data_IF_078861056176
#
_entry.id   IF_078861056176
#
_cell.length_a   1.000
_cell.length_b   1.000
_cell.length_c   1.000
_cell.angle_alpha   90.00
_cell.angle_beta   90.00
_cell.angle_gamma   90.00
#
_symmetry.space_group_name_H-M   'P 1'
#
loop_
_entity.id
_entity.type
_entity.pdbx_description
1 polymer ?
#
# COMPACT_ATOMS: atom_id res chain seq x y z
N UNK A 1 6.80 -12.42 -12.19
CA UNK A 1 7.21 -10.90 -11.71
C UNK A 1 8.99 -10.84 -12.17
N UNK A 2 9.60 -11.47 -10.90
CA UNK A 2 11.44 -11.30 -10.67
C UNK A 2 11.84 -11.97 -12.20
N UNK A 3 11.56 -12.82 -12.99
CA UNK A 3 12.08 -13.51 -13.56
C UNK A 3 12.42 -12.67 -14.80
N UNK A 4 11.58 -11.79 -15.29
CA UNK A 4 10.65 -10.73 -16.46
C UNK A 4 11.77 -9.28 -16.19
N UNK A 5 11.65 -8.56 -14.76
CA UNK A 5 12.84 -7.56 -14.37
C UNK A 5 14.16 -8.40 -14.67
N UNK A 6 14.41 -9.19 -14.15
CA UNK A 6 16.07 -9.84 -14.57
C UNK A 6 16.29 -10.37 -15.90
N UNK A 7 15.38 -10.78 -16.37
CA UNK A 7 15.82 -10.85 -17.81
C UNK A 7 15.83 -9.07 -18.96
N UNK A 8 15.01 -8.43 -18.68
CA UNK A 8 15.22 -7.02 -19.15
C UNK A 8 17.09 -6.79 -19.18
N UNK A 9 17.26 -6.01 -18.13
CA UNK A 9 18.02 -5.83 -16.40
C UNK A 9 19.97 -6.86 -17.65
N UNK A 10 19.37 -8.13 -17.72
CA UNK A 10 20.50 -8.68 -18.23
C UNK A 10 20.54 -9.19 -19.58
N UNK A 11 19.59 -9.50 -20.73
CA UNK A 11 19.31 -10.19 -21.35
C UNK A 11 18.21 -9.15 -22.28
N UNK A 12 17.74 -8.34 -22.04
CA UNK A 12 17.18 -7.15 -23.36
C UNK A 12 18.00 -6.07 -23.87
N UNK A 13 17.16 -5.49 -24.56
CA UNK A 13 17.99 -4.07 -24.81
C UNK A 13 18.32 -3.44 -23.98
N UNK A 14 18.15 -3.23 -23.00
CA UNK A 14 19.12 -2.60 -21.96
C UNK A 14 20.35 -3.26 -21.81
N UNK A 15 20.25 -4.38 -21.34
CA UNK A 15 21.37 -5.29 -21.51
C UNK A 15 22.56 -5.38 -22.41
N UNK A 16 21.92 -5.43 -23.60
CA UNK A 16 23.22 -5.52 -24.33
C UNK A 16 23.67 -3.91 -24.98
N UNK A 17 22.65 -2.81 -24.14
CA UNK A 17 22.94 -1.29 -24.57
C UNK A 17 24.17 -0.92 -23.59
N UNK A 18 23.88 -1.31 -22.20
CA UNK A 18 24.64 -1.53 -21.12
C UNK A 18 25.99 -2.34 -21.36
N UNK A 19 26.22 -3.34 -22.10
CA UNK A 19 27.39 -4.45 -22.42
C UNK A 19 27.55 -3.12 -22.99
N UNK A 20 27.68 -3.08 -24.90
CA UNK A 20 28.11 -1.78 -25.62
C UNK A 20 28.97 -0.82 -24.63
N UNK A 21 28.40 -0.06 -23.45
CA UNK A 21 28.66 1.12 -23.12
C UNK A 21 29.94 0.44 -22.26
N UNK A 22 29.99 -0.74 -21.42
CA UNK A 22 30.80 -1.35 -21.03
C UNK A 22 32.21 -1.39 -21.80
N UNK A 23 31.83 -1.47 -23.24
CA UNK A 23 33.25 -1.81 -24.31
C UNK A 23 34.00 -0.27 -24.40
N UNK A 24 33.52 0.69 -23.99
CA UNK A 24 33.54 2.23 -24.18
C UNK A 24 34.28 2.85 -22.90
N UNK A 25 34.13 2.04 -21.70
CA UNK A 25 34.54 2.80 -20.77
C UNK A 25 35.61 1.94 -20.40
N UNK A 26 36.55 2.34 -20.26
CA UNK A 26 37.46 1.95 -19.74
C UNK A 26 38.20 1.89 -17.87
N UNK A 27 36.97 2.03 -17.41
CA UNK A 27 36.93 2.04 -15.69
C UNK A 27 36.50 0.63 -15.40
N UNK A 28 36.88 -0.40 -15.30
CA UNK A 28 36.61 -1.47 -15.24
C UNK A 28 35.89 -1.45 -13.10
N UNK A 29 36.65 -0.26 -12.46
CA UNK A 29 35.63 -0.49 -11.37
C UNK A 29 34.65 0.08 -11.35
N UNK A 30 34.32 1.48 -11.89
CA UNK A 30 33.24 1.77 -12.15
C UNK A 30 31.91 1.43 -13.07
N UNK A 31 32.09 0.22 -13.97
CA UNK A 31 31.55 -0.52 -14.78
C UNK A 31 30.89 -2.06 -13.75
N UNK A 32 32.28 -2.53 -12.77
CA UNK A 32 31.85 -3.33 -11.83
C UNK A 32 30.60 -2.80 -10.17
N UNK A 33 30.84 -1.69 -10.29
CA UNK A 33 29.99 -1.32 -9.16
C UNK A 33 28.45 -0.84 -9.59
N UNK A 34 28.44 -0.26 -11.28
CA UNK A 34 27.31 -0.38 -11.59
C UNK A 34 26.33 -1.54 -11.72
N UNK A 35 27.56 -2.77 -12.30
CA UNK A 35 26.86 -3.99 -12.38
C UNK A 35 26.34 -4.44 -11.27
N UNK A 36 26.93 -4.36 -10.14
CA UNK A 36 26.59 -4.83 -8.32
C UNK A 36 24.90 -3.98 -8.05
N UNK A 37 25.21 -2.25 -8.51
CA UNK A 37 24.01 -1.52 -8.15
C UNK A 37 22.56 -2.01 -9.24
N UNK A 38 22.84 -2.42 -10.17
CA UNK A 38 21.68 -2.82 -11.27
C UNK A 38 20.86 -4.40 -10.65
N UNK A 39 21.97 -5.32 -10.79
CA UNK A 39 21.87 -6.47 -9.82
C UNK A 39 20.82 -6.44 -8.50
N UNK A 40 21.20 -4.99 -7.06
CA UNK A 40 20.35 -5.36 -6.94
C UNK A 40 18.97 -4.66 -6.78
N UNK A 41 18.84 -3.85 -7.63
CA UNK A 41 17.72 -3.26 -8.02
C UNK A 41 16.87 -4.09 -9.24
N UNK A 42 17.46 -5.21 -9.59
CA UNK A 42 16.61 -6.09 -10.40
C UNK A 42 15.83 -6.58 -9.49
N UNK A 43 16.46 -6.90 -7.89
CA UNK A 43 15.93 -8.05 -6.82
C UNK A 43 14.87 -6.81 -5.79
N UNK A 44 14.31 -5.85 -6.06
CA UNK A 44 13.77 -4.96 -5.69
C UNK A 44 12.57 -5.34 -6.15
N UNK A 45 11.49 -5.31 -6.03
CA UNK A 45 9.35 -5.48 -6.45
C UNK A 45 9.37 -4.06 -7.06
N UNK A 46 9.16 -3.89 -8.17
CA UNK A 46 8.88 -2.83 -8.97
C UNK A 46 7.51 -2.84 -9.85
N UNK A 47 6.97 -1.74 -10.40
CA UNK A 47 5.78 -1.74 -10.97
C UNK A 47 6.17 -2.53 -12.14
N UNK A 48 5.28 -2.57 -13.22
CA UNK A 48 5.45 -3.12 -14.60
C UNK A 48 4.36 -2.17 -15.30
N UNK A 49 4.48 -1.24 -16.02
CA UNK A 49 3.98 -0.80 -17.23
C UNK A 49 2.48 -1.97 -17.97
N UNK A 50 3.29 -2.72 -18.63
CA UNK A 50 3.27 -3.15 -19.58
C UNK A 50 1.76 -2.54 -20.43
N UNK A 51 0.65 -3.46 -21.01
CA UNK A 51 0.02 -2.73 -22.20
C UNK A 51 -1.10 -1.36 -21.45
N UNK A 52 -1.17 -1.20 -19.73
CA UNK A 52 -2.13 -0.58 -19.11
C UNK A 52 -1.68 1.10 -19.47
N UNK A 53 -2.96 1.49 -19.74
CA UNK A 53 -2.70 3.34 -19.29
C UNK A 53 -1.63 4.20 -18.31
N UNK A 54 -1.00 4.39 -19.11
CA UNK A 54 0.15 5.52 -18.39
C UNK A 54 -0.66 6.45 -16.86
N UNK A 55 -1.59 7.20 -17.31
CA UNK A 55 -1.90 7.98 -16.33
C UNK A 55 -2.63 6.94 -14.99
N UNK A 56 -3.03 5.93 -15.15
CA UNK A 56 -3.58 4.75 -14.16
C UNK A 56 -2.03 4.11 -13.44
N UNK A 57 -1.43 3.88 -14.34
CA UNK A 57 -0.11 3.14 -13.79
C UNK A 57 0.46 4.65 -12.97
N UNK A 58 1.03 5.88 -13.29
CA UNK A 58 1.26 7.15 -12.45
C UNK A 58 0.50 6.93 -11.27
N UNK A 59 -1.14 6.74 -11.11
CA UNK A 59 -2.06 6.96 -10.15
C UNK A 59 -1.90 5.85 -8.90
N UNK A 60 -1.38 4.35 -9.45
CA UNK A 60 -1.08 3.30 -8.54
C UNK A 60 0.29 3.51 -7.66
N UNK A 61 1.29 4.26 -8.58
CA UNK A 61 2.76 4.65 -8.13
C UNK A 61 2.08 5.10 -6.61
N UNK A 62 1.39 6.89 -7.29
CA UNK A 62 0.89 7.69 -5.94
C UNK A 62 0.91 7.22 -4.84
N UNK A 63 -0.61 6.07 -5.16
CA UNK A 63 -1.24 5.91 -3.83
C UNK A 63 -0.51 4.85 -2.96
N UNK A 64 0.54 3.94 -3.61
CA UNK A 64 1.53 3.09 -3.33
C UNK A 64 2.71 4.14 -2.41
N UNK A 65 2.97 4.65 -2.90
CA UNK A 65 4.06 5.79 -2.54
C UNK A 65 3.49 6.78 -0.78
N UNK A 66 2.08 7.34 -1.30
CA UNK A 66 1.24 7.75 -0.25
C UNK A 66 1.03 7.09 1.16
N UNK A 67 0.56 5.24 0.43
CA UNK A 67 0.39 4.24 1.72
C UNK A 67 1.90 4.16 2.60
N UNK A 68 2.86 4.61 2.42
CA UNK A 68 4.00 4.05 2.68
C UNK A 68 4.59 5.07 3.66
N UNK A 69 4.23 6.41 2.67
CA UNK A 69 4.71 8.01 3.13
C UNK A 69 3.77 8.69 4.23
N UNK A 70 2.91 8.57 3.47
CA UNK A 70 1.71 9.43 4.85
C UNK A 70 1.71 8.70 6.41
N UNK A 71 2.27 9.56 6.99
CA UNK A 71 2.10 8.91 8.68
C UNK A 71 0.60 8.97 8.44
N UNK A 72 -0.02 8.17 8.60
CA UNK A 72 -1.12 7.33 9.08
C UNK A 72 -1.13 7.29 10.66
N UNK A 73 -1.87 7.85 11.44
CA UNK A 73 -1.79 7.75 12.81
C UNK A 73 -2.33 6.95 13.31
N UNK A 74 -1.78 5.39 13.21
CA UNK A 74 -2.63 3.88 13.05
C UNK A 74 -2.75 4.00 14.63
N UNK A 75 -4.10 3.93 14.63
CA UNK A 75 -4.90 3.47 15.66
C UNK A 75 -4.71 2.22 16.52
N UNK A 76 -4.30 2.29 17.90
CA UNK A 76 -3.70 1.35 18.61
C UNK A 76 -5.22 0.26 18.64
N UNK A 77 -4.66 -0.94 17.75
CA UNK A 77 -5.84 -2.25 18.10
C UNK A 77 -5.86 -2.46 18.80
N UNK A 78 -5.07 -3.74 19.57
CA UNK A 78 -4.75 -4.47 20.56
C UNK A 78 -3.31 -4.61 20.85
N UNK A 79 -3.13 -5.55 21.87
CA UNK A 79 -1.42 -6.13 22.05
C UNK A 79 -1.20 -7.05 21.68
N UNK A 80 -2.37 -8.01 21.42
CA UNK A 80 -2.37 -9.43 21.15
C UNK A 80 -3.44 -10.00 20.13
N UNK A 81 -4.19 -9.19 18.91
CA UNK A 81 -5.37 -9.47 18.61
C UNK A 81 -5.12 -11.40 18.00
N UNK A 82 -6.37 -11.46 18.52
CA UNK A 82 -7.21 -12.78 17.63
C UNK A 82 -8.04 -12.74 17.15
N UNK A 83 -8.15 -13.73 15.66
CA UNK A 83 -9.56 -13.86 14.94
C UNK A 83 -9.81 -12.33 13.95
N UNK A 84 -8.74 -11.36 15.02
CA UNK A 84 -9.20 -10.14 13.95
C UNK A 84 -9.31 -10.11 12.40
N UNK A 85 -8.01 -11.00 11.88
CA UNK A 85 -7.76 -10.92 10.43
C UNK A 85 -9.48 -12.00 9.42
N UNK A 86 -9.74 -12.76 10.12
CA UNK A 86 -10.80 -13.04 9.32
C UNK A 86 -12.31 -12.27 9.43
N UNK A 87 -12.41 -11.50 10.08
CA UNK A 87 -13.42 -10.95 10.50
C UNK A 87 -13.41 -9.47 9.48
N UNK A 88 -12.24 -8.56 9.59
CA UNK A 88 -11.63 -7.73 8.98
C UNK A 88 -12.14 -8.40 7.38
N UNK A 89 -11.92 -9.10 7.20
CA UNK A 89 -11.10 -9.63 5.69
C UNK A 89 -13.06 -9.56 5.34
N UNK A 90 -13.29 -10.55 6.04
CA UNK A 90 -15.05 -10.24 6.38
C UNK A 90 -15.51 -8.94 5.56
N UNK A 91 -15.86 -8.06 6.90
CA UNK A 91 -16.33 -6.84 6.04
C UNK A 91 -15.24 -5.99 4.98
N UNK A 92 -14.16 -6.37 4.76
CA UNK A 92 -13.68 -5.95 3.96
C UNK A 92 -14.15 -6.18 2.20
N UNK A 93 -14.61 -7.33 2.05
CA UNK A 93 -15.44 -7.70 1.25
C UNK A 93 -16.60 -7.73 0.50
N UNK A 94 -17.05 -7.08 2.08
CA UNK A 94 -18.47 -6.42 1.41
C UNK A 94 -18.30 -4.94 1.53
N UNK A 95 -17.31 -4.20 1.76
CA UNK A 95 -16.74 -2.20 1.59
C UNK A 95 -16.74 -2.69 -0.11
N UNK A 96 -17.40 -2.10 -0.81
CA UNK A 96 -17.45 -1.73 -2.21
C UNK A 96 -16.40 -0.48 -2.26
N UNK A 97 -15.42 -0.96 -2.09
CA UNK A 97 -14.04 0.18 -2.04
C UNK A 97 -13.83 0.61 -3.82
N UNK A 98 -13.96 1.16 -4.14
CA UNK A 98 -13.16 2.09 -5.33
C UNK A 98 -14.32 1.72 -6.15
N UNK A 99 -15.19 1.64 -6.26
CA UNK A 99 -16.34 1.77 -6.95
C UNK A 99 -17.47 3.09 -6.55
N UNK A 100 -17.28 4.26 -7.61
CA UNK A 100 -17.79 5.15 -8.11
C UNK A 100 -19.11 5.57 -7.46
N UNK A 101 -19.38 6.28 -6.95
CA UNK A 101 -20.97 6.59 -6.58
C UNK A 101 -21.52 6.15 -5.28
N UNK A 102 -21.14 5.12 -4.58
CA UNK A 102 -21.71 4.15 -3.75
C UNK A 102 -21.06 4.52 -2.41
N UNK A 103 -22.37 5.08 -1.64
CA UNK A 103 -22.42 5.31 -0.07
C UNK A 103 -22.83 4.19 0.74
N UNK A 104 -21.57 3.47 1.26
CA UNK A 104 -21.68 2.32 1.84
C UNK A 104 -21.43 2.53 3.59
N UNK A 105 -22.94 2.43 4.30
CA UNK A 105 -22.83 2.06 5.60
C UNK A 105 -22.77 0.89 6.07
N UNK A 106 -21.90 0.85 7.22
CA UNK A 106 -21.31 -0.70 7.82
C UNK A 106 -21.77 -0.57 9.56
N UNK A 107 -22.69 -1.20 9.82
CA UNK A 107 -22.80 -1.32 11.30
C UNK A 107 -22.37 -2.09 12.04
N UNK A 108 -21.65 -2.80 13.05
CA UNK A 108 -21.22 -3.67 13.59
C UNK A 108 -21.73 -3.10 15.02
N UNK A 109 -22.42 -4.24 15.54
CA UNK A 109 -23.40 -4.61 16.69
C UNK A 109 -22.74 -6.25 17.73
N UNK A 110 -23.42 -5.88 18.87
CA UNK A 110 -23.11 -7.57 19.27
C UNK A 110 -22.69 -7.06 21.06
N UNK A 111 -22.37 -7.94 21.67
CA UNK A 111 -22.56 -7.09 22.95
C UNK A 111 -21.17 -6.49 23.24
N UNK A 112 -21.21 -6.05 24.82
CA UNK A 112 -20.20 -5.20 25.20
C UNK A 112 -19.02 -6.51 25.43
N UNK A 113 -17.96 -5.82 25.34
CA UNK A 113 -16.31 -6.48 24.99
C UNK A 113 -15.60 -7.23 24.44
N UNK A 114 -16.66 -7.59 23.13
CA UNK A 114 -16.23 -8.22 22.08
C UNK A 114 -15.83 -7.89 20.77
N UNK A 115 -14.98 -6.67 21.26
CA UNK A 115 -14.16 -6.01 20.45
C UNK A 115 -14.54 -4.96 19.38
N UNK A 116 -15.72 -4.94 19.26
CA UNK A 116 -16.05 -4.16 18.34
C UNK A 116 -15.03 -2.97 17.72
N UNK A 117 -14.92 -2.05 18.89
CA UNK A 117 -14.10 -0.89 18.56
C UNK A 117 -12.86 -1.46 18.03
N UNK A 118 -12.36 -2.72 18.44
CA UNK A 118 -10.81 -2.88 17.97
C UNK A 118 -10.79 -3.40 16.40
N UNK A 119 -12.15 -4.12 15.95
CA UNK A 119 -12.07 -4.21 14.53
C UNK A 119 -12.40 -3.00 13.82
N UNK A 120 -13.39 -1.97 14.05
CA UNK A 120 -13.20 -0.99 13.65
C UNK A 120 -11.87 -0.23 13.51
N UNK A 121 -10.92 -0.08 14.16
CA UNK A 121 -9.91 0.71 14.13
C UNK A 121 -9.00 -0.11 13.49
N UNK A 122 -8.63 -1.45 13.52
CA UNK A 122 -7.89 -2.10 12.33
C UNK A 122 -8.36 -1.88 10.69
N UNK A 123 -9.66 -2.04 10.41
CA UNK A 123 -10.39 -1.74 9.07
C UNK A 123 -9.90 -0.35 8.99
N UNK A 124 -10.44 0.79 9.68
CA UNK A 124 -9.67 1.83 9.63
C UNK A 124 -8.35 2.27 9.05
N UNK A 125 -7.66 1.16 9.92
CA UNK A 125 -5.53 1.36 9.57
C UNK A 125 -5.29 0.62 7.87
N UNK A 126 -6.66 -0.21 7.35
CA UNK A 126 -6.40 -0.81 6.62
C UNK A 126 -7.10 -0.07 4.72
N UNK A 127 -7.56 1.02 5.35
CA UNK A 127 -8.59 1.62 4.36
C UNK A 127 -8.95 2.97 4.45
N UNK A 128 -8.33 3.92 5.16
CA UNK A 128 -7.95 5.31 5.15
C UNK A 128 -7.22 5.67 4.20
N UNK A 129 -6.38 5.38 4.15
CA UNK A 129 -5.36 5.73 2.73
C UNK A 129 -6.15 5.74 1.31
N UNK A 130 -7.00 5.46 1.23
CA UNK A 130 -7.82 4.85 -0.15
C UNK A 130 -8.99 5.59 -0.38
N UNK A 131 -9.46 6.92 0.82
CA UNK A 131 -10.18 7.85 0.40
C UNK A 131 -9.25 9.27 0.76
N UNK A 132 -9.82 10.49 -0.41
CA UNK A 132 -9.20 11.45 0.33
C UNK A 132 -9.11 12.13 1.40
N UNK A 133 -10.23 11.99 2.22
CA UNK A 133 -10.18 12.28 3.47
C UNK A 133 -10.69 11.00 4.46
N UNK A 134 -9.98 11.06 5.86
CA UNK A 134 -10.45 10.06 6.81
C UNK A 134 -10.29 10.47 8.21
N UNK A 135 -11.26 10.27 8.92
CA UNK A 135 -11.16 10.41 9.94
C UNK A 135 -11.75 9.15 11.43
N UNK A 136 -11.32 8.82 12.30
CA UNK A 136 -11.58 7.78 13.66
C UNK A 136 -12.28 8.76 14.04
N UNK A 137 -13.36 8.75 15.12
CA UNK A 137 -14.23 9.32 15.88
C UNK A 137 -14.57 8.15 17.17
N UNK A 138 -13.44 8.39 18.29
CA UNK A 138 -13.64 7.78 19.40
C UNK A 138 -14.60 8.13 20.20
N UNK A 139 -14.98 7.71 21.11
CA UNK A 139 -15.83 8.16 22.75
C UNK A 139 -16.92 9.09 22.61
N UNK A 140 -17.52 8.93 21.42
CA UNK A 140 -18.59 10.06 20.76
C UNK A 140 -19.62 9.57 22.08
N UNK A 141 -20.21 8.97 22.91
CA UNK A 141 -20.94 8.88 23.99
C UNK A 141 -20.79 9.56 25.27
N UNK A 142 -19.00 9.66 25.65
CA UNK A 142 -18.13 10.42 26.34
C UNK A 142 -18.58 11.92 25.92
N UNK A 143 -17.94 12.16 24.65
CA UNK A 143 -18.08 13.09 23.82
C UNK A 143 -18.75 14.13 23.69
N UNK A 144 -20.15 13.49 23.77
CA UNK A 144 -21.50 13.95 23.37
C UNK A 144 -22.45 14.85 24.13
N UNK A 145 -21.64 14.38 25.68
CA UNK A 145 -22.07 15.05 26.91
C UNK A 145 -21.28 16.13 27.60
N UNK A 146 -20.57 16.70 26.82
CA UNK A 146 -19.65 17.35 27.41
C UNK A 146 -19.92 19.02 26.47
N UNK A 147 -21.10 18.85 25.07
CA UNK A 147 -21.70 19.70 24.77
C UNK A 147 -21.31 20.10 23.15
N UNK A 148 -20.04 19.53 22.80
CA UNK A 148 -19.67 19.63 21.80
C UNK A 148 -20.52 18.83 20.50
N UNK A 149 -20.29 19.95 19.40
CA UNK A 149 -20.87 19.16 18.51
C UNK A 149 -19.18 18.40 17.88
N UNK A 150 -19.66 16.94 17.02
CA UNK A 150 -18.97 15.84 16.90
C UNK A 150 -19.19 16.10 15.23
#
# INVERSE_FOLDING_TARGET
MYLHQMYDIKMGVFGEAFAKLGCKIKDEVKVTKWKAALQKVANFFGFILGDRNESEFIQDIIKWVDSIMVNHTFLNVAKYPVGIESRVRDIYQHLSIGRNDIICMVGIFGTGGIGKTTISKEIYNRISYQFEGSCFLKNIRETSKVGGLI
#
